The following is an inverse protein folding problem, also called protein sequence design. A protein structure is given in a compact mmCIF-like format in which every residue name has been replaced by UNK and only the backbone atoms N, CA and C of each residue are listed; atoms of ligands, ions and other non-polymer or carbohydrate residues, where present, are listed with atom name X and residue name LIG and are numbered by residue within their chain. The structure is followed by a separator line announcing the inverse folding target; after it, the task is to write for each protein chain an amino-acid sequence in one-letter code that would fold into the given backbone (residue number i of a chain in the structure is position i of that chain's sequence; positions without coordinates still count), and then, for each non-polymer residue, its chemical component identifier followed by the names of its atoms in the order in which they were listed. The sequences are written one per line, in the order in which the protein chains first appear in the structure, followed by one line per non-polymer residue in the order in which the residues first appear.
data_IF_772930896172
#
_entry.id   IF_772930896172
#
_cell.length_a   1.000
_cell.length_b   1.000
_cell.length_c   1.000
_cell.angle_alpha   90.00
_cell.angle_beta   90.00
_cell.angle_gamma   90.00
#
_symmetry.space_group_name_H-M   'P 1'
#
loop_
_entity.id
_entity.type
_entity.pdbx_description
1 polymer ?
#
# COMPACT_ATOMS: atom_id res chain seq x y z
N UNK A 1 6.84 3.16 14.25
CA UNK A 1 7.50 3.66 13.47
C UNK A 1 6.56 5.44 13.63
N UNK A 2 6.73 6.14 13.86
CA UNK A 2 6.52 7.95 13.75
C UNK A 2 5.31 7.35 12.93
N UNK A 3 5.51 7.56 11.79
CA UNK A 3 4.66 7.69 10.55
C UNK A 3 3.49 6.75 10.67
N UNK A 4 3.19 5.46 11.57
CA UNK A 4 2.50 4.76 11.78
C UNK A 4 1.38 5.09 12.35
N UNK A 5 1.63 6.00 13.89
CA UNK A 5 1.36 6.16 14.87
C UNK A 5 0.30 7.85 14.04
N UNK A 6 1.33 8.72 13.15
CA UNK A 6 0.66 9.69 12.47
C UNK A 6 -0.50 9.49 11.72
N UNK A 7 -0.46 8.06 10.92
CA UNK A 7 -1.66 7.24 10.06
C UNK A 7 -2.72 7.05 11.25
N UNK A 8 -2.42 6.41 12.08
CA UNK A 8 -3.45 5.66 13.01
C UNK A 8 -4.19 7.30 13.71
N UNK A 9 -3.69 8.41 13.69
CA UNK A 9 -4.17 9.56 14.57
C UNK A 9 -5.10 10.03 13.34
N UNK A 10 -4.93 9.88 12.10
CA UNK A 10 -6.27 10.50 11.22
C UNK A 10 -7.37 9.95 11.25
N UNK A 11 -8.07 11.22 10.67
CA UNK A 11 -9.43 10.52 10.47
C UNK A 11 -9.90 9.61 9.00
N UNK A 12 -10.66 8.39 9.58
CA UNK A 12 -10.95 7.71 8.39
C UNK A 12 -12.38 8.35 7.60
N UNK A 13 -12.67 7.88 6.68
CA UNK A 13 -11.93 7.12 5.37
C UNK A 13 -10.76 7.93 4.78
N UNK A 14 -9.95 7.35 4.75
CA UNK A 14 -8.40 7.98 4.08
C UNK A 14 -8.61 8.25 2.39
N UNK A 15 -8.09 9.45 2.41
CA UNK A 15 -8.16 9.85 1.11
C UNK A 15 -7.47 9.38 0.17
N UNK A 16 -7.03 9.76 -1.50
CA UNK A 16 -6.11 9.58 -2.23
C UNK A 16 -4.99 10.34 -1.97
N UNK A 17 -4.84 11.48 -1.26
CA UNK A 17 -4.26 12.74 -0.35
C UNK A 17 -3.11 11.97 0.95
N UNK A 18 -3.65 10.61 0.94
CA UNK A 18 -3.17 10.22 2.95
C UNK A 18 -1.66 10.22 2.72
N UNK A 19 -1.01 10.25 1.65
CA UNK A 19 0.48 10.39 1.99
C UNK A 19 0.57 11.99 2.68
N UNK A 20 0.38 12.88 1.60
CA UNK A 20 0.12 14.46 1.88
C UNK A 20 -0.68 14.93 3.74
N UNK A 21 -1.64 13.52 3.74
CA UNK A 21 -2.47 14.12 5.47
C UNK A 21 -1.45 13.70 6.38
N UNK A 22 -0.66 12.42 5.68
CA UNK A 22 0.46 12.69 7.20
C UNK A 22 1.63 12.93 7.62
N UNK A 23 2.08 13.65 5.84
CA UNK A 23 2.97 14.42 6.30
C UNK A 23 2.39 16.02 6.60
N UNK A 24 1.51 16.42 6.27
CA UNK A 24 1.17 18.02 7.05
C UNK A 24 0.87 17.75 8.54
N UNK A 25 0.11 16.68 8.59
CA UNK A 25 0.26 16.39 10.40
C UNK A 25 1.31 16.15 11.14
N UNK A 26 2.62 15.77 10.78
CA UNK A 26 3.98 15.82 11.12
C UNK A 26 4.70 17.47 11.38
N UNK A 27 4.31 18.33 9.93
CA UNK A 27 4.73 19.18 10.20
C UNK A 27 3.98 19.95 11.49
N UNK A 28 2.51 19.83 11.63
CA UNK A 28 1.64 20.60 12.14
C UNK A 28 1.91 20.28 14.02
N UNK A 29 2.76 19.16 14.02
CA UNK A 29 3.30 18.79 15.33
C UNK A 29 4.13 19.13 15.81
N UNK A 30 4.70 19.81 16.74
CA UNK A 30 6.07 19.52 16.71
C UNK A 30 6.57 18.42 17.13
N UNK A 31 6.70 18.09 18.14
CA UNK A 31 6.80 16.48 18.37
C UNK A 31 7.59 15.76 17.43
N UNK A 32 6.69 15.33 16.02
CA UNK A 32 6.74 14.50 15.19
C UNK A 32 7.20 15.53 13.86
N UNK A 33 7.17 16.93 14.13
CA UNK A 33 8.20 17.45 12.95
C UNK A 33 9.79 16.76 13.88
N UNK A 34 10.10 17.50 14.82
CA UNK A 34 11.79 17.10 15.86
C UNK A 34 11.54 16.02 15.30
N UNK A 35 11.01 14.90 15.63
CA UNK A 35 11.69 13.67 14.51
C UNK A 35 12.11 13.43 13.71
N UNK A 36 11.31 13.87 12.64
CA UNK A 36 11.09 14.00 11.38
C UNK A 36 11.97 14.76 10.82
N UNK A 37 12.63 15.96 11.92
CA UNK A 37 13.90 16.53 11.18
C UNK A 37 15.43 16.09 11.26
N UNK A 38 14.97 15.20 12.94
CA UNK A 38 16.28 14.18 12.95
C UNK A 38 16.78 13.54 12.21
N UNK A 39 15.35 12.65 12.03
CA UNK A 39 15.69 11.91 11.19
C UNK A 39 16.43 12.23 9.33
N UNK A 40 16.09 13.48 8.85
CA UNK A 40 16.38 14.02 7.83
C UNK A 40 17.81 14.46 8.22
N UNK A 41 18.24 14.64 8.96
CA UNK A 41 19.43 14.98 9.33
C UNK A 41 20.72 13.53 9.07
N UNK A 42 19.76 12.60 9.93
CA UNK A 42 20.43 11.21 9.36
C UNK A 42 20.44 10.65 7.99
N UNK A 43 19.44 10.37 7.38
CA UNK A 43 19.38 10.04 6.53
C UNK A 43 18.99 10.39 4.89
N UNK A 44 18.79 11.93 5.02
CA UNK A 44 18.55 13.09 3.97
C UNK A 44 17.09 13.07 3.71
N UNK A 45 16.47 14.14 3.50
CA UNK A 45 14.99 14.73 3.46
C UNK A 45 14.18 13.71 2.18
N UNK A 46 14.96 13.77 1.00
CA UNK A 46 14.79 12.88 0.42
C UNK A 46 14.40 11.35 0.55
N UNK A 47 15.48 10.50 0.97
CA UNK A 47 15.43 9.55 1.28
C UNK A 47 14.01 8.99 2.85
N UNK A 48 13.56 10.13 3.37
CA UNK A 48 13.03 9.91 4.45
C UNK A 48 10.97 10.57 3.61
N UNK A 49 11.20 10.85 3.22
CA UNK A 49 10.20 10.86 2.28
C UNK A 49 9.57 10.30 1.77
N UNK A 50 10.55 9.17 0.53
CA UNK A 50 10.52 8.14 -0.25
C UNK A 50 9.86 7.05 0.99
N UNK A 51 10.52 6.41 1.90
CA UNK A 51 10.71 5.51 2.65
C UNK A 51 8.90 5.85 3.31
N UNK A 52 8.86 7.20 3.98
CA UNK A 52 7.75 7.40 4.64
C UNK A 52 6.25 7.22 3.56
N UNK A 53 6.47 7.36 2.38
CA UNK A 53 5.03 7.13 1.39
C UNK A 53 5.47 5.91 0.65
N UNK A 54 6.65 5.11 0.75
CA UNK A 54 6.69 4.39 0.46
C UNK A 54 5.86 2.77 1.70
N UNK A 55 6.44 3.43 2.42
CA UNK A 55 5.79 2.57 3.88
C UNK A 55 3.87 2.82 4.23
N UNK A 56 3.49 4.12 3.75
CA UNK A 56 2.28 4.41 4.17
C UNK A 56 1.46 3.54 2.96
N UNK A 57 1.66 3.72 1.80
CA UNK A 57 1.60 2.47 0.31
C UNK A 57 1.44 1.25 1.06
N UNK A 58 2.60 0.42 1.31
CA UNK A 58 2.41 -0.68 1.93
C UNK A 58 1.32 -1.19 3.27
N UNK A 59 1.33 -0.24 4.15
CA UNK A 59 0.50 -0.33 5.16
C UNK A 59 -1.09 -0.01 4.72
N UNK A 60 -1.69 0.60 3.79
CA UNK A 60 -2.69 0.61 3.36
C UNK A 60 -2.79 -0.92 2.51
N UNK A 61 -1.98 -1.27 1.52
CA UNK A 61 -2.31 -2.39 0.93
C UNK A 61 -2.42 -1.53 -0.52
N UNK A 62 -2.01 -0.24 -0.53
CA UNK A 62 -2.05 0.74 -1.83
C UNK A 62 -0.85 0.88 -2.64
N UNK A 63 -1.29 0.65 -4.22
CA UNK A 63 -0.16 1.33 -4.89
C UNK A 63 -0.33 2.88 -5.24
N UNK A 64 0.65 3.38 -5.04
CA UNK A 64 0.95 4.42 -5.87
C UNK A 64 0.56 4.84 -7.43
N UNK A 65 -0.16 5.71 -7.42
CA UNK A 65 -1.28 5.67 -9.27
C UNK A 65 -0.39 6.99 -9.75
N UNK A 66 -0.35 8.13 -9.29
CA UNK A 66 0.38 9.12 -9.80
C UNK A 66 0.95 10.18 -8.86
N UNK A 67 2.22 11.19 -9.69
CA UNK A 67 3.35 11.80 -8.17
C UNK A 67 2.51 13.17 -8.75
N UNK A 68 2.13 14.04 -7.83
CA UNK A 68 1.28 15.16 -7.95
C UNK A 68 2.71 15.95 -6.65
N UNK A 69 2.40 16.99 -6.47
CA UNK A 69 3.03 18.54 -6.07
C UNK A 69 2.33 18.32 -5.18
N UNK A 70 2.79 18.62 -3.96
CA UNK A 70 2.42 18.93 -2.06
C UNK A 70 1.92 20.21 -2.59
N UNK A 71 0.60 20.78 -2.24
CA UNK A 71 0.18 21.84 -2.01
C UNK A 71 -0.24 22.79 -0.80
N UNK A 72 0.12 21.49 0.23
CA UNK A 72 -0.70 22.05 1.51
C UNK A 72 0.21 21.41 2.34
N UNK A 73 1.82 21.22 2.05
CA UNK A 73 3.22 20.71 3.23
C UNK A 73 4.00 21.27 2.13
N UNK A 74 4.75 22.30 3.25
CA UNK A 74 6.31 22.18 2.88
C UNK A 74 7.12 21.45 3.53
N UNK A 75 7.11 20.17 3.92
CA UNK A 75 8.42 19.40 4.43
C UNK A 75 7.92 18.02 3.08
N UNK A 76 6.82 18.64 2.13
CA UNK A 76 7.20 16.96 1.11
C UNK A 76 7.11 17.94 -0.07
N UNK A 77 7.85 17.61 -1.08
CA UNK A 77 7.90 18.21 -1.92
C UNK A 77 7.08 17.66 -3.14
N UNK A 78 6.93 16.89 -4.05
CA UNK A 78 6.20 15.64 -4.62
C UNK A 78 6.02 14.50 -4.11
N UNK A 79 4.93 13.46 -4.07
CA UNK A 79 3.95 12.40 -3.60
C UNK A 79 3.68 11.71 -4.33
N UNK A 80 3.33 10.39 -4.12
CA UNK A 80 1.98 9.31 -4.80
C UNK A 80 0.69 9.66 -4.37
N UNK A 81 -0.12 10.08 -5.24
CA UNK A 81 -1.61 9.96 -4.94
C UNK A 81 -1.47 8.10 -3.90
N UNK A 82 -2.15 8.26 -3.39
CA UNK A 82 -2.58 6.65 -3.28
C UNK A 82 -4.07 6.26 -2.99
N UNK A 83 -4.40 6.12 -4.03
CA UNK A 83 -5.80 5.21 -4.78
C UNK A 83 -7.23 5.69 -3.79
N UNK A 84 -7.18 6.84 -4.83
CA UNK A 84 -8.46 7.78 -4.19
C UNK A 84 -9.85 7.39 -3.80
N UNK A 85 -10.18 6.06 -4.23
CA UNK A 85 -11.31 5.22 -3.85
C UNK A 85 -10.54 3.84 -3.11
N UNK A 86 -10.90 3.62 -2.18
CA UNK A 86 -10.79 2.18 -1.17
C UNK A 86 -11.85 1.40 -2.32
N UNK A 87 -12.37 1.79 -3.44
CA UNK A 87 -13.09 0.97 -4.17
C UNK A 87 -13.07 1.43 -5.59
N UNK A 88 -11.68 0.73 -6.18
CA UNK A 88 -11.46 0.25 -7.25
C UNK A 88 -10.54 -0.45 -8.06
N UNK A 89 -10.02 -1.39 -7.58
CA UNK A 89 -8.80 -2.15 -8.09
C UNK A 89 -10.13 -1.93 -10.01
N UNK A 90 -9.43 -0.76 -10.52
CA UNK A 90 -10.10 -0.43 -11.78
C UNK A 90 -9.28 -0.52 -13.41
N UNK A 91 -7.56 -1.01 -12.94
CA UNK A 91 -6.85 -1.67 -13.97
C UNK A 91 -7.24 -3.37 -13.72
N UNK A 92 -7.89 -4.19 -14.30
CA UNK A 92 -7.93 -5.60 -14.69
C UNK A 92 -6.08 -5.45 -14.60
N UNK A 93 -5.34 -6.45 -13.40
CA UNK A 93 -3.55 -6.45 -13.92
C UNK A 93 -3.57 -7.45 -15.12
N UNK A 94 -2.93 -6.74 -15.59
CA UNK A 94 -2.39 -7.29 -16.84
C UNK A 94 -1.71 -8.88 -16.38
N UNK A 95 -1.26 -9.89 -16.87
CA UNK A 95 -1.51 -11.15 -16.91
C UNK A 95 0.33 -11.30 -16.18
N UNK A 96 1.23 -10.06 -16.77
CA UNK A 96 2.26 -10.45 -15.88
C UNK A 96 2.34 -9.65 -14.53
N UNK A 97 1.17 -9.02 -14.21
CA UNK A 97 1.07 -8.23 -13.16
C UNK A 97 0.42 -9.06 -12.08
N UNK A 98 -0.84 -9.83 -13.01
CA UNK A 98 -1.08 -11.10 -11.94
C UNK A 98 -0.46 -12.31 -11.16
N UNK A 99 0.22 -12.79 -12.33
CA UNK A 99 1.01 -13.62 -12.03
C UNK A 99 2.02 -13.01 -10.96
N UNK A 100 2.55 -11.65 -10.51
CA UNK A 100 3.58 -10.76 -9.71
C UNK A 100 2.48 -11.07 -8.32
N UNK A 101 1.29 -10.83 -8.15
CA UNK A 101 0.08 -10.87 -7.54
C UNK A 101 -0.11 -12.17 -6.69
N UNK A 102 -0.04 -13.42 -7.60
CA UNK A 102 -0.33 -14.44 -7.07
C UNK A 102 0.81 -15.15 -6.31
N UNK A 103 2.07 -14.50 -7.35
CA UNK A 103 3.31 -15.57 -6.78
C UNK A 103 3.59 -14.85 -5.42
N UNK A 104 3.48 -13.48 -5.17
CA UNK A 104 3.69 -13.21 -3.68
C UNK A 104 2.99 -13.28 -2.42
N UNK A 105 1.27 -13.68 -2.80
CA UNK A 105 0.75 -14.00 -1.92
C UNK A 105 1.25 -15.46 -2.12
N UNK A 106 1.56 -16.61 -2.77
CA UNK A 106 1.39 -17.91 -2.69
C UNK A 106 2.94 -18.01 -1.45
N UNK A 107 3.75 -16.82 -1.66
CA UNK A 107 4.99 -16.87 -0.84
C UNK A 107 5.00 -16.60 0.12
N UNK A 108 3.96 -15.60 0.64
CA UNK A 108 3.52 -15.33 1.82
C UNK A 108 2.73 -15.68 3.04
N UNK A 109 2.44 -17.01 2.20
CA UNK A 109 1.13 -17.98 2.52
C UNK A 109 1.65 -19.13 2.45
N UNK A 110 2.15 -19.96 2.07
CA UNK A 110 2.24 -20.88 1.47
C UNK A 110 2.25 -22.29 2.50
N UNK A 111 2.42 -22.00 4.10
CA UNK A 111 2.69 -23.09 5.08
C UNK A 111 0.54 -22.99 5.34
N UNK A 112 0.03 -21.70 4.96
CA UNK A 112 -1.17 -22.09 5.21
C UNK A 112 -1.90 -22.58 3.92
N UNK A 113 -1.85 -23.06 2.95
CA UNK A 113 -2.24 -22.95 1.39
C UNK A 113 -1.54 -24.47 1.41
N UNK A 114 -3.10 -25.26 0.70
CA UNK A 114 -3.21 -26.37 -0.07
C UNK A 114 -2.15 -27.00 -0.88
N UNK A 115 -1.38 -28.37 -0.45
CA UNK A 115 -0.49 -28.73 -1.76
C UNK A 115 -0.93 -28.58 -2.72
N UNK A 116 -2.01 -28.81 -3.03
CA UNK A 116 -2.82 -28.74 -4.30
C UNK A 116 -3.04 -27.42 -4.59
N UNK A 117 -2.65 -26.38 -4.23
CA UNK A 117 -3.67 -24.86 -4.53
C UNK A 117 -2.31 -25.09 -5.71
N UNK A 118 -1.07 -25.28 -6.20
CA UNK A 118 -0.55 -25.20 -6.97
C UNK A 118 -1.20 -25.48 -8.31
N UNK A 119 -2.27 -26.17 -8.63
CA UNK A 119 -3.10 -26.73 -9.75
C UNK A 119 -3.98 -26.24 -9.83
N UNK A 120 -4.60 -24.81 -9.20
CA UNK A 120 -5.12 -24.18 -9.77
C UNK A 120 -4.49 -22.30 -9.77
N UNK A 121 -3.26 -22.65 -10.43
CA UNK A 121 -2.66 -21.53 -10.78
C UNK A 121 -3.14 -20.57 -11.00
N UNK A 122 -3.68 -21.02 -12.67
CA UNK A 122 -4.09 -20.15 -13.77
C UNK A 122 -5.60 -19.93 -13.49
N UNK A 123 -6.09 -20.71 -12.92
CA UNK A 123 -7.83 -19.87 -12.49
C UNK A 123 -7.41 -18.84 -11.39
N UNK A 124 -6.70 -19.09 -10.34
CA UNK A 124 -6.27 -18.04 -9.11
C UNK A 124 -5.63 -17.08 -10.08
N UNK A 125 -5.15 -16.65 -11.02
CA UNK A 125 -4.25 -15.80 -12.22
C UNK A 125 -5.54 -14.99 -13.11
N UNK A 126 -6.46 -16.17 -12.86
CA UNK A 126 -7.64 -15.35 -14.02
C UNK A 126 -8.50 -14.62 -13.20
N UNK A 127 -8.51 -15.04 -12.06
CA UNK A 127 -9.42 -14.26 -10.92
C UNK A 127 -8.78 -12.94 -10.65
N UNK A 128 -7.38 -12.97 -10.56
CA UNK A 128 -6.49 -11.93 -10.00
C UNK A 128 -6.86 -10.87 -10.80
N UNK A 129 -6.63 -11.37 -12.43
CA UNK A 129 -6.88 -10.45 -13.59
C UNK A 129 -8.39 -10.14 -13.95
N UNK A 130 -9.19 -11.15 -13.27
CA UNK A 130 -10.82 -10.19 -12.85
C UNK A 130 -11.00 -9.33 -12.33
N UNK A 131 -9.75 -8.86 -11.34
CA UNK A 131 -10.00 -7.69 -10.66
C UNK A 131 -10.67 -8.30 -9.12
N UNK A 132 -10.38 -9.69 -8.68
CA UNK A 132 -10.63 -10.52 -7.82
C UNK A 132 -9.35 -10.57 -6.71
N UNK A 133 -9.30 -10.00 -5.67
CA UNK A 133 -8.37 -9.68 -4.61
C UNK A 133 -7.47 -11.07 -4.79
N UNK A 134 -6.20 -11.10 -4.06
CA UNK A 134 -5.13 -12.72 -4.09
C UNK A 134 -6.03 -13.31 -3.20
N UNK A 135 -6.33 -13.21 -1.62
CA UNK A 135 -6.85 -13.64 -0.60
C UNK A 135 -8.16 -14.82 -1.24
N UNK A 136 -9.10 -13.61 -1.85
CA UNK A 136 -10.12 -14.37 -2.42
C UNK A 136 -10.34 -15.20 -3.23
N UNK A 137 -8.90 -15.03 -4.28
CA UNK A 137 -8.81 -15.54 -5.45
C UNK A 137 -8.31 -16.85 -5.22
N UNK A 138 -7.29 -17.18 -3.88
CA UNK A 138 -7.11 -18.29 -3.19
C UNK A 138 -7.99 -19.12 -2.66
N UNK A 139 -8.66 -18.44 -1.97
CA UNK A 139 -9.93 -18.84 -0.98
C UNK A 139 -10.53 -19.56 -2.02
N UNK A 140 -11.23 -19.50 -2.67
CA UNK A 140 -12.36 -19.91 -4.05
C UNK A 140 -11.79 -21.66 -3.74
N UNK A 141 -10.33 -21.64 -3.86
CA UNK A 141 -9.21 -23.01 -4.19
C UNK A 141 -8.80 -23.81 -3.30
N UNK A 142 -8.70 -22.94 -2.15
CA UNK A 142 -8.52 -23.31 -0.74
C UNK A 142 -9.61 -24.42 0.41
N UNK A 143 -10.43 -24.48 -0.08
CA UNK A 143 -11.06 -25.92 0.43
C UNK A 143 -11.66 -25.59 1.75
N UNK A 144 -12.15 -24.12 1.46
CA UNK A 144 -13.04 -23.69 2.52
C UNK A 144 -14.42 -22.90 2.06
N UNK A 145 -14.67 -23.79 1.42
CA UNK A 145 -16.52 -23.58 0.44
C UNK A 145 -16.91 -24.12 0.91
N UNK A 146 -18.33 -24.07 1.84
CA UNK A 146 -19.62 -24.48 2.40
C UNK A 146 -19.68 -26.32 2.04
#
# INVERSE_FOLDING_TARGET
MFVEEVLQSLKQPYTEHVIEDVFCSIERRPDWLNEYESLCARLGKGTVNTSGGRWIAIALGKHGEKQVVSKRCSILGSYSLLDADAKLMSTKPKEAEALQIMADYYFANKDRLPADIRLYRDQIVELIMAGVPPEDAFRVFSGDGV
#
